data_IF_720519955285
#
_entry.id   IF_720519955285
#
_cell.length_a   1.000
_cell.length_b   1.000
_cell.length_c   1.000
_cell.angle_alpha   90.00
_cell.angle_beta   90.00
_cell.angle_gamma   90.00
#
_symmetry.space_group_name_H-M   'P 1'
#
loop_
_entity.id
_entity.type
_entity.pdbx_description
1 polymer ?
2 non-polymer ?
3 non-polymer ?
4 non-polymer ?
5 water ?
#
# COMPACT_ATOMS: atom_id res chain seq x y z
N UNK A 1 8.94 -12.51 -20.63
CA UNK A 1 10.27 -11.87 -20.58
C UNK A 1 10.17 -10.54 -19.84
N UNK A 2 9.72 -10.58 -18.60
CA UNK A 2 10.36 -9.74 -17.59
C UNK A 2 11.01 -10.74 -16.69
N UNK A 3 12.32 -10.68 -16.63
CA UNK A 3 13.07 -11.50 -15.68
C UNK A 3 13.03 -10.77 -14.33
N UNK A 4 12.61 -11.52 -13.31
CA UNK A 4 12.28 -11.03 -12.00
C UNK A 4 13.03 -11.79 -10.96
N UNK A 5 13.64 -11.05 -10.04
CA UNK A 5 14.19 -11.66 -8.81
C UNK A 5 13.34 -11.34 -7.59
N UNK A 6 13.38 -12.20 -6.60
CA UNK A 6 12.66 -11.94 -5.39
C UNK A 6 13.62 -12.02 -4.26
N UNK A 7 13.76 -10.92 -3.53
CA UNK A 7 14.50 -10.88 -2.26
C UNK A 7 13.52 -11.15 -1.16
N UNK A 8 13.94 -11.95 -0.22
CA UNK A 8 13.04 -12.45 0.81
C UNK A 8 12.18 -13.57 0.26
N UNK A 9 12.62 -14.19 -0.81
CA UNK A 9 11.92 -15.33 -1.46
C UNK A 9 11.36 -16.41 -0.56
N UNK A 10 11.95 -16.65 0.60
CA UNK A 10 11.41 -17.67 1.52
C UNK A 10 10.56 -17.10 2.63
N UNK A 11 10.37 -15.78 2.71
CA UNK A 11 9.55 -15.21 3.77
C UNK A 11 8.05 -15.37 3.55
N UNK A 12 7.29 -14.90 4.53
CA UNK A 12 5.85 -15.06 4.49
C UNK A 12 5.34 -14.47 3.19
N UNK A 13 5.70 -13.24 2.91
CA UNK A 13 5.16 -12.60 1.72
C UNK A 13 5.92 -13.00 0.48
N UNK A 14 7.24 -13.14 0.59
CA UNK A 14 8.06 -13.47 -0.59
C UNK A 14 7.63 -14.75 -1.32
N UNK A 15 7.25 -15.77 -0.56
CA UNK A 15 6.78 -17.05 -1.16
C UNK A 15 5.61 -16.85 -2.09
N UNK A 16 4.66 -16.03 -1.63
CA UNK A 16 3.48 -15.74 -2.44
C UNK A 16 3.89 -15.01 -3.68
N UNK A 17 4.96 -14.21 -3.63
CA UNK A 17 5.38 -13.54 -4.87
C UNK A 17 6.05 -14.54 -5.82
N UNK A 18 6.87 -15.46 -5.27
CA UNK A 18 7.48 -16.50 -6.10
C UNK A 18 6.35 -17.28 -6.81
N UNK A 19 5.37 -17.74 -6.05
CA UNK A 19 4.22 -18.43 -6.62
C UNK A 19 3.58 -17.63 -7.74
N UNK A 20 3.22 -16.37 -7.45
CA UNK A 20 2.57 -15.54 -8.44
C UNK A 20 3.39 -15.39 -9.69
N UNK A 21 4.68 -15.27 -9.53
CA UNK A 21 5.52 -15.06 -10.68
C UNK A 21 5.54 -16.36 -11.50
N UNK A 22 5.71 -17.50 -10.84
CA UNK A 22 5.68 -18.77 -11.53
C UNK A 22 4.37 -18.96 -12.27
N UNK A 23 3.20 -18.68 -11.68
CA UNK A 23 1.94 -18.79 -12.45
C UNK A 23 1.82 -17.93 -13.67
N UNK A 24 2.51 -16.80 -13.73
CA UNK A 24 2.18 -15.79 -14.77
C UNK A 24 2.60 -16.32 -16.09
N UNK A 25 2.18 -15.69 -17.16
CA UNK A 25 2.73 -15.98 -18.50
C UNK A 25 3.88 -15.09 -18.94
N UNK A 26 4.00 -13.89 -18.36
CA UNK A 26 4.90 -12.87 -18.90
C UNK A 26 6.16 -12.59 -18.08
N UNK A 27 6.28 -13.26 -16.95
CA UNK A 27 7.34 -12.95 -16.00
C UNK A 27 8.11 -14.20 -15.76
N UNK A 28 9.43 -14.11 -15.74
CA UNK A 28 10.21 -15.27 -15.49
C UNK A 28 11.03 -15.15 -14.22
N UNK A 29 10.90 -16.11 -13.33
CA UNK A 29 11.58 -16.05 -12.09
C UNK A 29 13.01 -16.49 -12.31
N UNK A 30 13.93 -15.55 -12.33
CA UNK A 30 15.33 -15.90 -12.49
C UNK A 30 16.15 -15.96 -11.23
N UNK A 31 15.60 -15.64 -10.06
CA UNK A 31 16.42 -15.67 -8.85
C UNK A 31 15.55 -15.56 -7.66
N UNK A 32 15.90 -16.30 -6.65
CA UNK A 32 15.28 -16.25 -5.40
C UNK A 32 16.32 -16.09 -4.34
N UNK A 33 16.55 -14.86 -3.93
CA UNK A 33 17.55 -14.54 -2.91
C UNK A 33 16.92 -14.56 -1.50
N UNK A 34 17.38 -15.49 -0.70
CA UNK A 34 17.19 -15.44 0.75
C UNK A 34 18.38 -14.81 1.47
N UNK A 35 18.36 -14.93 2.79
CA UNK A 35 19.25 -14.18 3.63
C UNK A 35 20.73 -14.49 3.34
N UNK A 36 21.08 -15.73 2.95
CA UNK A 36 22.47 -16.12 2.84
C UNK A 36 22.99 -16.13 1.41
N UNK A 37 22.27 -15.58 0.43
CA UNK A 37 22.70 -15.73 -0.98
C UNK A 37 23.28 -14.46 -1.51
N UNK A 38 24.28 -14.54 -2.37
CA UNK A 38 24.81 -13.30 -2.84
C UNK A 38 23.81 -12.74 -3.82
N UNK A 39 23.71 -11.43 -3.77
CA UNK A 39 22.92 -10.65 -4.69
C UNK A 39 23.45 -10.65 -6.09
N UNK A 40 24.72 -10.98 -6.28
CA UNK A 40 25.34 -11.05 -7.63
C UNK A 40 24.62 -12.03 -8.55
N UNK A 41 24.03 -13.05 -7.92
CA UNK A 41 23.02 -13.91 -8.58
C UNK A 41 22.01 -13.22 -9.48
N UNK A 42 21.57 -12.03 -9.07
CA UNK A 42 20.64 -11.21 -9.89
C UNK A 42 21.30 -10.70 -11.12
N UNK A 43 22.60 -10.43 -11.01
CA UNK A 43 23.36 -9.93 -12.15
C UNK A 43 23.60 -11.06 -13.17
N UNK A 44 24.28 -12.13 -12.72
CA UNK A 44 24.39 -13.45 -13.43
C UNK A 44 23.14 -13.85 -14.19
N UNK A 45 22.01 -13.99 -13.49
CA UNK A 45 20.79 -14.48 -14.11
C UNK A 45 20.02 -13.41 -14.85
N UNK A 46 20.62 -12.23 -14.94
CA UNK A 46 20.06 -11.15 -15.73
C UNK A 46 18.68 -10.66 -15.28
N UNK A 47 18.43 -10.63 -13.95
CA UNK A 47 17.23 -9.94 -13.40
C UNK A 47 17.08 -8.49 -13.90
N UNK A 48 15.85 -8.10 -14.25
CA UNK A 48 15.52 -6.74 -14.73
C UNK A 48 14.69 -5.91 -13.72
N UNK A 49 13.82 -6.61 -13.01
CA UNK A 49 13.08 -6.09 -11.88
C UNK A 49 13.28 -7.01 -10.70
N UNK A 50 13.40 -6.43 -9.52
CA UNK A 50 13.46 -7.19 -8.31
C UNK A 50 12.25 -6.81 -7.39
N UNK A 51 11.77 -7.73 -6.56
CA UNK A 51 10.72 -7.51 -5.59
C UNK A 51 11.31 -7.80 -4.24
N UNK A 52 11.14 -6.85 -3.34
CA UNK A 52 11.78 -6.91 -2.06
C UNK A 52 10.74 -6.94 -0.90
N UNK A 53 10.68 -8.07 -0.20
CA UNK A 53 10.03 -8.19 1.12
C UNK A 53 11.01 -8.84 2.11
N UNK A 54 11.82 -8.01 2.75
CA UNK A 54 12.93 -8.45 3.57
C UNK A 54 12.80 -7.85 4.96
N UNK A 55 13.74 -6.99 5.39
CA UNK A 55 13.64 -6.32 6.70
C UNK A 55 14.15 -4.94 6.50
N UNK A 56 13.81 -4.06 7.43
CA UNK A 56 14.31 -2.69 7.37
C UNK A 56 15.82 -2.61 7.47
N UNK A 57 16.45 -3.59 8.13
CA UNK A 57 17.94 -3.62 8.21
C UNK A 57 18.67 -3.99 6.97
N UNK A 58 18.01 -4.76 6.10
CA UNK A 58 18.63 -5.28 4.86
C UNK A 58 18.38 -4.45 3.65
N UNK A 59 17.25 -3.75 3.68
CA UNK A 59 16.67 -3.29 2.44
C UNK A 59 17.50 -2.18 1.83
N UNK A 60 18.16 -1.34 2.62
CA UNK A 60 18.84 -0.21 2.00
C UNK A 60 20.06 -0.69 1.24
N UNK A 61 20.86 -1.54 1.87
CA UNK A 61 21.94 -2.18 1.14
C UNK A 61 21.51 -2.86 -0.13
N UNK A 62 20.52 -3.74 -0.05
CA UNK A 62 20.08 -4.45 -1.24
C UNK A 62 19.62 -3.50 -2.32
N UNK A 63 18.86 -2.51 -1.94
CA UNK A 63 18.35 -1.56 -2.90
C UNK A 63 19.44 -0.78 -3.57
N UNK A 64 20.44 -0.40 -2.79
CA UNK A 64 21.57 0.32 -3.34
C UNK A 64 22.27 -0.57 -4.41
N UNK A 65 22.48 -1.84 -4.09
CA UNK A 65 23.03 -2.80 -5.08
C UNK A 65 22.23 -2.88 -6.36
N UNK A 66 20.94 -3.15 -6.23
CA UNK A 66 20.03 -3.16 -7.39
C UNK A 66 20.12 -1.93 -8.21
N UNK A 67 19.99 -0.78 -7.59
CA UNK A 67 20.00 0.45 -8.38
C UNK A 67 21.37 0.65 -9.09
N UNK A 68 22.45 0.29 -8.40
CA UNK A 68 23.79 0.47 -8.94
C UNK A 68 24.12 -0.56 -9.99
N UNK A 69 23.50 -1.72 -10.01
CA UNK A 69 23.53 -2.58 -11.18
C UNK A 69 22.38 -2.37 -12.16
N UNK A 70 21.76 -1.19 -12.21
CA UNK A 70 20.66 -0.96 -13.18
C UNK A 70 19.39 -1.82 -13.08
N UNK A 71 19.13 -2.53 -11.98
CA UNK A 71 17.90 -3.32 -11.76
C UNK A 71 16.80 -2.49 -11.03
N UNK A 72 15.64 -2.43 -11.63
CA UNK A 72 14.56 -1.72 -11.04
C UNK A 72 13.93 -2.53 -9.88
N UNK A 73 13.25 -1.82 -8.97
CA UNK A 73 12.82 -2.46 -7.73
C UNK A 73 11.47 -2.06 -7.20
N UNK A 74 10.74 -3.10 -6.77
CA UNK A 74 9.41 -3.04 -6.23
C UNK A 74 9.48 -3.49 -4.81
N UNK A 75 9.37 -2.53 -3.90
CA UNK A 75 9.77 -2.74 -2.53
C UNK A 75 8.55 -2.60 -1.63
N UNK A 76 8.25 -3.68 -0.94
CA UNK A 76 7.19 -3.71 0.06
C UNK A 76 7.71 -3.60 1.47
N UNK A 77 8.98 -3.90 1.68
CA UNK A 77 9.58 -3.76 3.00
C UNK A 77 9.31 -2.39 3.63
N UNK A 78 9.09 -2.38 4.94
CA UNK A 78 8.62 -1.17 5.66
C UNK A 78 9.81 -0.48 6.26
N UNK A 79 9.57 0.64 6.93
CA UNK A 79 10.69 1.34 7.55
C UNK A 79 11.15 2.56 6.81
N UNK A 80 10.42 3.02 5.80
CA UNK A 80 10.90 4.10 4.96
C UNK A 80 10.41 5.45 5.43
N UNK A 81 11.10 6.00 6.40
CA UNK A 81 10.90 7.43 6.77
C UNK A 81 11.41 8.43 5.69
N UNK A 82 11.31 9.72 5.93
CA UNK A 82 11.75 10.67 4.93
C UNK A 82 13.20 10.63 4.58
N UNK A 83 14.01 10.41 5.61
CA UNK A 83 15.44 10.42 5.43
C UNK A 83 15.80 9.25 4.51
N UNK A 84 15.18 8.08 4.73
CA UNK A 84 15.44 6.94 3.83
C UNK A 84 14.95 7.18 2.39
N UNK A 85 13.83 7.85 2.22
CA UNK A 85 13.35 8.13 0.90
C UNK A 85 14.27 9.10 0.23
N UNK A 86 14.80 10.06 1.00
CA UNK A 86 15.76 10.99 0.45
C UNK A 86 17.00 10.24 0.07
N UNK A 87 17.39 9.24 0.83
CA UNK A 87 18.53 8.44 0.39
C UNK A 87 18.28 7.72 -0.96
N UNK A 88 17.12 7.10 -1.12
CA UNK A 88 16.79 6.45 -2.38
C UNK A 88 16.71 7.41 -3.54
N UNK A 89 16.16 8.54 -3.33
CA UNK A 89 16.15 9.56 -4.37
C UNK A 89 17.53 10.05 -4.81
N UNK A 90 18.43 10.18 -3.84
CA UNK A 90 19.82 10.59 -4.09
C UNK A 90 20.52 9.53 -4.99
N UNK A 91 20.39 8.27 -4.63
CA UNK A 91 20.96 7.22 -5.47
C UNK A 91 20.40 7.19 -6.91
N UNK A 92 19.15 7.57 -7.09
CA UNK A 92 18.51 7.48 -8.40
C UNK A 92 18.83 8.66 -9.29
N UNK A 93 19.45 9.71 -8.75
CA UNK A 93 19.73 10.89 -9.56
C UNK A 93 20.51 10.60 -10.83
N UNK A 94 20.00 11.14 -11.95
CA UNK A 94 20.60 10.96 -13.28
C UNK A 94 20.64 9.53 -13.79
N UNK A 95 19.59 8.73 -13.58
CA UNK A 95 19.59 7.32 -13.99
C UNK A 95 18.28 6.97 -14.59
N UNK A 96 18.12 7.33 -15.85
CA UNK A 96 16.78 7.41 -16.45
C UNK A 96 16.22 6.02 -16.75
N UNK A 97 17.04 4.98 -16.66
CA UNK A 97 16.54 3.65 -16.88
C UNK A 97 16.29 2.83 -15.61
N UNK A 98 16.15 3.47 -14.46
CA UNK A 98 15.97 2.69 -13.23
C UNK A 98 14.80 3.27 -12.50
N UNK A 99 13.93 2.39 -12.05
CA UNK A 99 12.72 2.84 -11.31
C UNK A 99 12.72 2.13 -9.97
N UNK A 100 12.15 2.78 -8.99
CA UNK A 100 11.91 2.13 -7.71
C UNK A 100 10.53 2.51 -7.31
N UNK A 101 9.75 1.52 -6.86
CA UNK A 101 8.44 1.76 -6.26
C UNK A 101 8.54 1.29 -4.80
N UNK A 102 8.24 2.19 -3.88
CA UNK A 102 8.14 1.89 -2.47
C UNK A 102 6.66 2.08 -2.16
N UNK A 103 6.00 1.03 -1.72
CA UNK A 103 4.59 1.04 -1.48
C UNK A 103 4.35 0.58 -0.05
N UNK A 104 3.93 1.48 0.81
CA UNK A 104 3.64 1.05 2.18
C UNK A 104 2.42 0.13 2.25
N UNK A 105 1.60 0.09 1.20
CA UNK A 105 0.53 -0.87 1.12
C UNK A 105 0.34 -1.40 -0.29
N UNK A 106 0.43 -2.71 -0.43
CA UNK A 106 0.34 -3.40 -1.67
C UNK A 106 -1.02 -4.13 -1.89
N UNK A 107 -1.92 -4.04 -0.93
CA UNK A 107 -3.28 -4.61 -1.07
C UNK A 107 -4.09 -3.74 -2.00
N UNK A 108 -4.17 -4.15 -3.24
CA UNK A 108 -4.76 -3.37 -4.29
C UNK A 108 -6.17 -2.80 -3.96
N UNK A 109 -6.98 -3.55 -3.23
CA UNK A 109 -8.28 -3.13 -2.83
C UNK A 109 -8.29 -2.08 -1.69
N UNK A 110 -7.38 -2.13 -0.74
CA UNK A 110 -7.20 -1.08 0.26
C UNK A 110 -6.75 0.20 -0.40
N UNK A 111 -5.91 0.06 -1.40
CA UNK A 111 -5.40 1.24 -2.06
C UNK A 111 -6.47 1.91 -2.88
N UNK A 112 -7.21 1.12 -3.66
CA UNK A 112 -8.30 1.71 -4.45
C UNK A 112 -9.37 2.32 -3.55
N UNK A 113 -9.60 1.71 -2.40
CA UNK A 113 -10.47 2.30 -1.45
C UNK A 113 -10.04 3.69 -1.03
N UNK A 114 -8.75 3.92 -0.76
CA UNK A 114 -8.30 5.26 -0.33
C UNK A 114 -8.39 6.23 -1.47
N UNK A 115 -8.01 5.78 -2.66
CA UNK A 115 -8.03 6.65 -3.81
C UNK A 115 -9.50 7.13 -4.10
N UNK A 116 -10.45 6.20 -4.13
CA UNK A 116 -11.80 6.51 -4.47
C UNK A 116 -12.41 7.35 -3.35
N UNK A 117 -12.10 7.07 -2.10
CA UNK A 117 -12.59 7.88 -0.98
C UNK A 117 -12.16 9.34 -1.10
N UNK A 118 -10.92 9.57 -1.44
CA UNK A 118 -10.46 10.94 -1.70
C UNK A 118 -11.20 11.61 -2.82
N UNK A 119 -11.43 10.91 -3.92
CA UNK A 119 -12.15 11.52 -5.05
C UNK A 119 -13.63 11.80 -4.71
N UNK A 120 -14.26 10.97 -3.89
CA UNK A 120 -15.65 11.13 -3.63
C UNK A 120 -15.94 12.22 -2.63
N UNK A 121 -14.96 12.49 -1.77
CA UNK A 121 -15.22 13.26 -0.59
C UNK A 121 -15.74 14.71 -0.87
N UNK A 122 -15.34 15.32 -1.96
CA UNK A 122 -15.81 16.64 -2.44
C UNK A 122 -17.31 16.71 -2.53
N UNK A 123 -17.95 15.60 -2.81
CA UNK A 123 -19.30 15.65 -3.22
C UNK A 123 -20.26 15.22 -2.14
N UNK A 124 -19.88 14.93 -0.93
CA UNK A 124 -20.88 14.45 -0.01
C UNK A 124 -20.71 15.18 1.31
N UNK A 125 -21.80 15.49 2.00
CA UNK A 125 -21.68 16.22 3.26
C UNK A 125 -21.17 15.40 4.41
N UNK A 126 -21.61 14.13 4.45
CA UNK A 126 -21.34 13.18 5.52
C UNK A 126 -20.31 12.14 5.02
N UNK A 127 -19.41 11.75 5.90
CA UNK A 127 -18.40 10.72 5.63
C UNK A 127 -17.97 10.07 6.92
N UNK A 128 -18.07 8.75 7.03
CA UNK A 128 -17.64 7.95 8.19
C UNK A 128 -16.90 6.75 7.71
N UNK A 129 -16.05 6.22 8.55
CA UNK A 129 -15.20 5.07 8.22
C UNK A 129 -15.49 4.04 9.30
N UNK A 130 -15.83 2.84 8.89
CA UNK A 130 -15.97 1.71 9.79
C UNK A 130 -14.90 0.68 9.40
N UNK A 131 -14.21 0.16 10.39
CA UNK A 131 -13.09 -0.77 10.13
C UNK A 131 -13.40 -1.96 11.02
N UNK A 132 -13.18 -3.17 10.49
CA UNK A 132 -13.45 -4.42 11.25
C UNK A 132 -12.30 -5.42 11.12
N UNK A 133 -11.89 -5.94 12.26
CA UNK A 133 -10.73 -6.83 12.30
C UNK A 133 -10.91 -7.95 13.30
N UNK A 134 -10.10 -8.98 13.12
CA UNK A 134 -9.99 -10.08 14.09
C UNK A 134 -9.69 -9.47 15.43
N UNK A 135 -10.18 -10.08 16.48
CA UNK A 135 -10.09 -9.49 17.78
C UNK A 135 -8.71 -9.54 18.50
N UNK A 136 -7.72 -10.19 17.91
CA UNK A 136 -6.32 -10.05 18.35
C UNK A 136 -5.62 -8.83 17.90
N UNK A 137 -6.24 -7.98 17.13
CA UNK A 137 -5.57 -6.80 16.77
C UNK A 137 -5.47 -5.85 18.00
N UNK A 138 -4.25 -5.37 18.20
CA UNK A 138 -3.85 -4.53 19.32
C UNK A 138 -4.30 -3.07 19.21
N UNK A 139 -4.11 -2.52 18.04
CA UNK A 139 -4.35 -1.12 17.77
C UNK A 139 -5.75 -0.89 17.20
N UNK A 140 -6.41 0.16 17.70
CA UNK A 140 -7.71 0.60 17.20
C UNK A 140 -7.79 2.12 17.19
N UNK A 141 -8.25 2.74 16.10
CA UNK A 141 -8.45 2.10 14.83
C UNK A 141 -7.14 1.75 14.09
N UNK A 142 -7.33 0.99 13.03
CA UNK A 142 -6.27 0.51 12.21
C UNK A 142 -5.55 1.66 11.53
N UNK A 143 -4.32 1.44 11.18
CA UNK A 143 -3.57 2.43 10.47
C UNK A 143 -4.21 2.76 9.16
N UNK A 144 -4.72 1.79 8.44
CA UNK A 144 -5.38 2.03 7.17
C UNK A 144 -6.61 2.92 7.34
N UNK A 145 -7.41 2.69 8.38
CA UNK A 145 -8.55 3.54 8.63
C UNK A 145 -8.13 4.99 8.99
N UNK A 146 -7.09 5.14 9.78
CA UNK A 146 -6.57 6.47 10.08
C UNK A 146 -6.18 7.15 8.79
N UNK A 147 -5.45 6.45 7.92
CA UNK A 147 -4.95 7.08 6.69
C UNK A 147 -6.14 7.46 5.80
N UNK A 148 -7.16 6.62 5.75
CA UNK A 148 -8.26 6.83 4.91
C UNK A 148 -9.00 8.09 5.39
N UNK A 149 -9.26 8.19 6.69
CA UNK A 149 -9.88 9.36 7.25
C UNK A 149 -9.13 10.66 6.97
N UNK A 150 -7.82 10.66 7.19
CA UNK A 150 -6.95 11.82 6.89
C UNK A 150 -7.01 12.18 5.43
N UNK A 151 -7.11 11.20 4.55
CA UNK A 151 -7.23 11.52 3.13
C UNK A 151 -8.57 12.20 2.80
N UNK A 152 -9.65 11.71 3.38
CA UNK A 152 -10.96 12.31 3.18
C UNK A 152 -10.96 13.74 3.69
N UNK A 153 -10.44 13.92 4.89
CA UNK A 153 -10.43 15.23 5.51
C UNK A 153 -9.58 16.20 4.69
N UNK A 154 -8.47 15.75 4.15
CA UNK A 154 -7.68 16.65 3.29
C UNK A 154 -8.44 16.99 2.01
N UNK A 155 -9.10 16.01 1.43
CA UNK A 155 -9.94 16.32 0.30
C UNK A 155 -11.05 17.33 0.62
N UNK A 156 -11.70 17.14 1.75
CA UNK A 156 -12.77 18.06 2.12
C UNK A 156 -12.24 19.47 2.30
N UNK A 157 -11.08 19.59 2.94
CA UNK A 157 -10.50 20.89 3.21
C UNK A 157 -10.14 21.57 1.90
N UNK A 158 -9.52 20.84 1.00
CA UNK A 158 -9.16 21.33 -0.30
C UNK A 158 -10.38 21.83 -1.08
N UNK A 159 -11.54 21.21 -0.92
CA UNK A 159 -12.74 21.68 -1.58
C UNK A 159 -13.46 22.75 -0.75
N UNK A 160 -12.86 23.20 0.34
CA UNK A 160 -13.46 24.24 1.15
C UNK A 160 -14.73 23.86 1.85
N UNK A 161 -14.97 22.58 2.11
CA UNK A 161 -16.29 22.21 2.66
C UNK A 161 -16.43 22.60 4.13
N UNK A 162 -17.68 22.74 4.58
CA UNK A 162 -18.04 22.72 6.01
C UNK A 162 -17.52 21.48 6.82
N UNK A 163 -17.57 21.48 8.16
CA UNK A 163 -17.50 20.22 8.95
C UNK A 163 -18.92 19.67 8.90
N UNK A 164 -19.10 18.47 9.41
CA UNK A 164 -20.28 17.70 8.95
C UNK A 164 -21.60 17.90 9.72
N UNK A 165 -22.77 17.65 9.03
CA UNK A 165 -24.09 17.66 9.72
C UNK A 165 -24.29 16.56 10.80
N UNK A 166 -24.78 17.00 11.96
CA UNK A 166 -25.07 16.13 13.11
C UNK A 166 -25.78 16.90 14.27
N UNK A 167 -27.03 16.54 14.56
CA UNK A 167 -27.87 17.08 15.67
C UNK A 167 -27.74 16.42 17.04
N UNK A 168 -26.66 15.63 17.21
CA UNK A 168 -26.48 14.80 18.40
C UNK A 168 -26.17 15.66 19.62
N UNK A 169 -27.04 15.55 20.61
CA UNK A 169 -26.90 16.17 21.91
C UNK A 169 -26.51 15.13 22.93
N UNK A 170 -25.34 15.38 23.53
CA UNK A 170 -24.73 14.52 24.53
C UNK A 170 -24.86 13.03 24.12
N UNK A 171 -24.23 12.69 22.99
CA UNK A 171 -23.90 11.30 22.66
C UNK A 171 -23.21 10.66 23.83
N UNK A 172 -23.50 9.40 24.06
CA UNK A 172 -22.74 8.64 25.05
C UNK A 172 -21.31 8.54 24.60
N UNK A 173 -20.37 8.51 25.54
CA UNK A 173 -18.96 8.24 25.23
C UNK A 173 -18.80 7.07 24.35
N UNK A 174 -18.03 7.29 23.30
CA UNK A 174 -17.69 6.25 22.38
C UNK A 174 -18.66 6.02 21.27
N UNK A 175 -19.92 6.45 21.40
CA UNK A 175 -20.91 6.10 20.40
C UNK A 175 -20.57 6.68 19.00
N UNK A 176 -19.89 7.81 18.91
CA UNK A 176 -19.68 8.49 17.63
C UNK A 176 -18.29 8.27 17.04
N UNK A 177 -17.57 7.27 17.54
CA UNK A 177 -16.32 6.89 16.95
C UNK A 177 -15.19 7.80 17.41
N UNK A 178 -14.03 7.57 16.86
CA UNK A 178 -12.88 8.38 17.18
C UNK A 178 -12.91 9.42 16.11
N UNK A 179 -12.74 10.66 16.48
CA UNK A 179 -12.76 11.67 15.49
C UNK A 179 -11.39 11.79 14.90
N UNK A 180 -11.19 11.65 13.60
CA UNK A 180 -9.84 11.74 13.01
C UNK A 180 -9.91 12.80 11.98
N UNK A 181 -9.29 13.94 12.28
CA UNK A 181 -9.43 15.15 11.44
C UNK A 181 -10.89 15.40 11.10
N UNK A 182 -11.77 15.28 12.08
CA UNK A 182 -13.19 15.48 11.85
C UNK A 182 -14.01 14.35 11.23
N UNK A 183 -13.41 13.23 10.91
CA UNK A 183 -14.12 12.09 10.31
C UNK A 183 -14.33 11.04 11.38
N UNK A 184 -15.57 10.68 11.64
CA UNK A 184 -15.74 9.58 12.59
C UNK A 184 -15.14 8.25 12.09
N UNK A 185 -14.41 7.55 12.96
CA UNK A 185 -13.84 6.23 12.71
C UNK A 185 -14.25 5.23 13.79
N UNK A 186 -14.97 4.20 13.39
CA UNK A 186 -15.44 3.14 14.29
C UNK A 186 -14.68 1.84 14.04
N UNK A 187 -14.22 1.20 15.11
CA UNK A 187 -13.43 -0.02 15.00
C UNK A 187 -14.16 -1.16 15.66
N UNK A 188 -14.48 -2.14 14.83
CA UNK A 188 -15.13 -3.31 15.29
C UNK A 188 -14.13 -4.45 15.44
N UNK A 189 -14.24 -5.21 16.55
CA UNK A 189 -13.30 -6.35 16.81
C UNK A 189 -14.09 -7.63 16.96
N UNK A 190 -13.92 -8.53 16.00
CA UNK A 190 -14.89 -9.59 15.78
C UNK A 190 -14.23 -10.92 15.43
N UNK A 191 -14.44 -11.94 16.25
CA UNK A 191 -14.03 -13.30 15.85
C UNK A 191 -14.61 -13.67 14.55
N UNK A 192 -13.78 -14.34 13.77
CA UNK A 192 -14.13 -14.85 12.46
C UNK A 192 -13.62 -13.95 11.36
N UNK A 193 -13.46 -12.67 11.67
CA UNK A 193 -13.09 -11.71 10.62
C UNK A 193 -11.61 -11.61 10.48
N UNK A 194 -11.20 -11.07 9.36
CA UNK A 194 -9.86 -10.79 9.02
C UNK A 194 -9.55 -9.30 9.09
N UNK A 195 -9.57 -8.63 7.94
CA UNK A 195 -9.39 -7.18 7.87
C UNK A 195 -10.38 -6.59 6.84
N UNK A 196 -11.20 -5.62 7.25
CA UNK A 196 -12.27 -5.01 6.40
C UNK A 196 -12.42 -3.54 6.68
N UNK A 197 -12.79 -2.80 5.66
CA UNK A 197 -13.07 -1.41 5.80
C UNK A 197 -14.30 -0.99 5.00
N UNK A 198 -15.04 -0.02 5.52
CA UNK A 198 -16.13 0.67 4.80
C UNK A 198 -16.08 2.17 4.96
N UNK A 199 -16.05 2.85 3.85
CA UNK A 199 -16.21 4.24 3.82
C UNK A 199 -17.62 4.56 3.32
N UNK A 200 -18.38 5.25 4.14
CA UNK A 200 -19.74 5.59 3.82
C UNK A 200 -19.84 7.08 3.67
N UNK A 201 -20.32 7.52 2.52
CA UNK A 201 -20.55 8.89 2.18
C UNK A 201 -22.06 9.07 1.95
N UNK A 202 -22.54 10.24 2.27
CA UNK A 202 -23.97 10.52 2.34
C UNK A 202 -24.28 11.98 1.96
N UNK A 203 -25.42 12.11 1.26
CA UNK A 203 -25.96 13.36 0.85
C UNK A 203 -27.44 13.20 0.63
N UNK A 204 -28.10 14.27 0.20
CA UNK A 204 -29.58 14.21 0.15
C UNK A 204 -30.02 12.98 -0.61
N UNK A 205 -30.83 12.14 -0.01
CA UNK A 205 -31.48 11.04 -0.74
C UNK A 205 -30.66 9.80 -1.00
N UNK A 206 -29.37 9.81 -0.69
CA UNK A 206 -28.53 8.74 -1.15
C UNK A 206 -27.20 8.60 -0.40
N UNK A 207 -26.66 7.39 -0.51
CA UNK A 207 -25.28 7.13 -0.09
C UNK A 207 -24.46 6.40 -1.13
N UNK A 208 -23.16 6.47 -0.90
CA UNK A 208 -22.18 5.73 -1.60
C UNK A 208 -21.29 5.08 -0.54
N UNK A 209 -21.08 3.78 -0.65
CA UNK A 209 -20.17 3.06 0.22
C UNK A 209 -19.13 2.34 -0.55
N UNK A 210 -17.90 2.44 -0.08
CA UNK A 210 -16.78 1.68 -0.68
C UNK A 210 -16.33 0.68 0.35
N UNK A 211 -16.48 -0.61 0.06
CA UNK A 211 -16.03 -1.64 0.97
C UNK A 211 -14.82 -2.42 0.49
N UNK A 212 -13.90 -2.62 1.40
CA UNK A 212 -12.69 -3.42 1.19
C UNK A 212 -12.83 -4.63 2.09
N UNK A 213 -12.56 -5.82 1.57
CA UNK A 213 -12.59 -7.02 2.40
C UNK A 213 -11.32 -7.85 2.01
N UNK A 214 -10.57 -8.30 3.00
CA UNK A 214 -9.48 -9.31 2.88
C UNK A 214 -9.93 -10.58 3.54
N UNK A 215 -9.87 -11.68 2.82
CA UNK A 215 -10.30 -12.94 3.36
C UNK A 215 -9.13 -13.68 3.82
N UNK A 216 -7.94 -13.24 3.49
CA UNK A 216 -6.81 -13.56 4.33
C UNK A 216 -5.67 -12.58 4.16
N UNK A 217 -4.79 -12.65 5.15
CA UNK A 217 -3.74 -11.68 5.39
C UNK A 217 -2.52 -11.77 4.44
N UNK A 218 -2.61 -12.52 3.34
CA UNK A 218 -1.47 -12.75 2.45
C UNK A 218 -1.89 -12.70 0.98
N UNK A 219 -2.34 -11.51 0.58
CA UNK A 219 -2.97 -11.19 -0.71
C UNK A 219 -2.32 -9.90 -1.37
N UNK A 220 -1.00 -9.79 -1.25
CA UNK A 220 -0.26 -8.68 -1.78
C UNK A 220 0.22 -8.86 -3.18
N UNK A 221 0.05 -10.05 -3.72
CA UNK A 221 0.64 -10.33 -5.02
C UNK A 221 0.02 -9.59 -6.17
N UNK A 222 -1.30 -9.37 -6.16
CA UNK A 222 -1.88 -8.56 -7.30
C UNK A 222 -1.28 -7.14 -7.36
N UNK A 223 -1.23 -6.47 -6.23
CA UNK A 223 -0.53 -5.18 -6.22
C UNK A 223 0.93 -5.24 -6.64
N UNK A 224 1.66 -6.25 -6.18
CA UNK A 224 3.04 -6.30 -6.51
C UNK A 224 3.24 -6.54 -8.00
N UNK A 225 2.40 -7.38 -8.59
CA UNK A 225 2.49 -7.57 -10.04
C UNK A 225 2.14 -6.35 -10.86
N UNK A 226 1.24 -5.51 -10.36
CA UNK A 226 1.05 -4.20 -10.96
C UNK A 226 2.36 -3.44 -10.94
N UNK A 227 3.06 -3.45 -9.82
CA UNK A 227 4.39 -2.86 -9.79
C UNK A 227 5.38 -3.42 -10.78
N UNK A 228 5.51 -4.74 -10.77
CA UNK A 228 6.52 -5.34 -11.63
C UNK A 228 6.22 -5.05 -13.10
N UNK A 229 4.95 -5.14 -13.46
CA UNK A 229 4.59 -5.00 -14.85
C UNK A 229 4.80 -3.60 -15.37
N UNK A 230 4.69 -2.59 -14.51
CA UNK A 230 4.66 -1.22 -14.96
C UNK A 230 5.86 -0.37 -14.65
N UNK A 231 6.85 -0.95 -13.98
CA UNK A 231 7.89 -0.10 -13.38
C UNK A 231 8.76 0.54 -14.48
N UNK A 232 8.96 -0.20 -15.58
CA UNK A 232 9.58 0.35 -16.83
C UNK A 232 8.98 1.67 -17.33
N UNK A 233 7.73 2.00 -17.03
CA UNK A 233 7.19 3.37 -17.25
C UNK A 233 7.33 4.36 -16.10
N UNK A 234 8.08 4.04 -15.04
CA UNK A 234 8.14 4.91 -13.88
C UNK A 234 9.57 4.98 -13.41
N UNK A 235 10.43 5.47 -14.29
CA UNK A 235 11.77 5.68 -13.81
C UNK A 235 11.78 6.68 -12.62
N UNK A 236 12.83 6.61 -11.81
CA UNK A 236 12.87 7.32 -10.56
C UNK A 236 12.06 6.68 -9.44
N UNK A 237 11.95 7.45 -8.37
CA UNK A 237 11.36 6.91 -7.15
C UNK A 237 9.91 7.22 -7.17
N UNK A 238 9.02 6.26 -6.97
CA UNK A 238 7.62 6.57 -6.74
C UNK A 238 7.24 5.97 -5.38
N UNK A 239 6.51 6.71 -4.57
CA UNK A 239 6.11 6.22 -3.27
C UNK A 239 4.60 6.10 -3.27
N UNK A 240 4.08 4.91 -3.01
CA UNK A 240 2.64 4.63 -3.06
C UNK A 240 2.14 3.92 -4.32
N UNK A 241 1.52 2.77 -4.13
CA UNK A 241 0.97 2.04 -5.26
C UNK A 241 -0.06 2.82 -6.12
N UNK A 242 -0.85 3.69 -5.49
CA UNK A 242 -1.78 4.58 -6.20
C UNK A 242 -1.20 5.26 -7.41
N UNK A 243 0.02 5.74 -7.32
CA UNK A 243 0.64 6.36 -8.48
C UNK A 243 0.93 5.44 -9.60
N UNK A 244 0.74 4.13 -9.45
CA UNK A 244 0.95 3.23 -10.61
C UNK A 244 -0.39 2.87 -11.26
N UNK A 245 -1.51 3.25 -10.66
CA UNK A 245 -2.85 2.86 -11.10
C UNK A 245 -3.38 3.57 -12.35
N UNK A 246 -2.64 4.51 -12.91
CA UNK A 246 -3.09 5.25 -14.07
C UNK A 246 -4.30 6.11 -13.83
N UNK A 247 -4.58 6.46 -12.58
CA UNK A 247 -5.73 7.27 -12.29
C UNK A 247 -5.23 8.71 -12.28
#
# INVERSE_FOLDING_TARGET
>A
GIKVGVLGAKGRVGQTIVAAVNESDDLELVAEIGVDDDLSLLVDNGAEVVVDFTTPNAVMGNLEFCINNGISAVVGTTGFDDARLEQVRDWLEGKDNVGVLIAPNFAISAVLTMVFSKQAARFFESAEVIELHHPNKLDAPSGTAIHTAQGIAAARKEAGMDAQPDATEQALEGSRGASVDGIPVHAVRMSGMVAHEQVIFGTQGQTLTIKQDSYDRNSFAPGVLVGVRNIAQHPGLVVGLEHYLGL
#
